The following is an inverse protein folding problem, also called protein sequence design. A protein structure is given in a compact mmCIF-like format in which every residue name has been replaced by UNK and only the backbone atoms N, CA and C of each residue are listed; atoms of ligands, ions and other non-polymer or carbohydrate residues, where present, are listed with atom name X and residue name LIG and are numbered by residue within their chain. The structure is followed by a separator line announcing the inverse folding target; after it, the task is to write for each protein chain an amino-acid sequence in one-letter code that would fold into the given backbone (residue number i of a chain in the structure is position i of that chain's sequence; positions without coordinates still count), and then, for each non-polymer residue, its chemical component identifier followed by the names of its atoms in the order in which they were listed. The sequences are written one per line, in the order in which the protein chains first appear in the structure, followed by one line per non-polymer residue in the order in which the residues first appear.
data_IF_523235846456
#
_entry.id   IF_523235846456
#
_cell.length_a   1.000
_cell.length_b   1.000
_cell.length_c   1.000
_cell.angle_alpha   90.00
_cell.angle_beta   90.00
_cell.angle_gamma   90.00
#
_symmetry.space_group_name_H-M   'P 1'
#
loop_
_entity.id
_entity.type
_entity.pdbx_description
1 polymer ?
#
# COMPACT_ATOMS: atom_id res chain seq x y z
N UNK A 1 3.49 -13.06 -12.57
CA UNK A 1 4.52 -13.98 -13.18
C UNK A 1 3.30 -15.37 -13.80
N UNK A 2 3.94 -15.98 -14.71
CA UNK A 2 3.16 -17.12 -15.06
C UNK A 2 3.46 -18.71 -14.17
N UNK A 3 2.37 -19.14 -13.60
CA UNK A 3 2.63 -20.59 -13.35
C UNK A 3 2.68 -22.04 -13.97
N UNK A 4 3.76 -22.62 -13.56
CA UNK A 4 4.12 -23.74 -14.52
C UNK A 4 3.22 -24.75 -14.50
N UNK A 5 2.09 -24.85 -13.59
CA UNK A 5 0.92 -25.77 -13.74
C UNK A 5 -0.61 -24.61 -13.17
N UNK A 6 -1.10 -24.43 -13.96
CA UNK A 6 -2.55 -23.14 -13.84
C UNK A 6 -3.33 -23.67 -13.01
N UNK A 7 -3.30 -25.20 -12.83
CA UNK A 7 -4.20 -26.19 -11.60
C UNK A 7 -3.57 -25.87 -10.43
N UNK A 8 -2.68 -25.87 -9.78
CA UNK A 8 -1.73 -25.90 -8.83
C UNK A 8 -2.76 -24.58 -8.08
N UNK A 9 -3.17 -25.23 -6.98
CA UNK A 9 -3.74 -24.07 -5.88
C UNK A 9 -2.66 -23.09 -5.21
N UNK A 10 -2.94 -21.37 -5.23
CA UNK A 10 -2.59 -20.13 -5.10
C UNK A 10 -3.00 -19.52 -3.86
N UNK A 11 -2.28 -19.01 -3.10
CA UNK A 11 -3.11 -18.65 -1.86
C UNK A 11 -2.67 -17.12 -1.90
N UNK A 12 -2.98 -16.05 -1.33
CA UNK A 12 -2.73 -14.46 -0.66
C UNK A 12 -2.01 -15.10 0.13
N UNK A 13 -0.93 -14.55 0.64
CA UNK A 13 0.32 -14.38 1.51
C UNK A 13 0.86 -12.96 1.45
N UNK A 14 1.12 -12.74 3.23
CA UNK A 14 2.24 -11.58 3.12
C UNK A 14 3.44 -12.03 3.93
N UNK A 15 4.73 -11.93 3.48
CA UNK A 15 5.74 -11.92 4.13
C UNK A 15 6.30 -11.16 4.30
N UNK A 16 6.56 -10.94 5.68
CA UNK A 16 7.21 -10.10 6.33
C UNK A 16 8.46 -10.66 6.77
N UNK A 17 9.15 -11.72 6.79
CA UNK A 17 9.78 -12.49 7.68
C UNK A 17 11.39 -11.96 7.19
N UNK A 18 11.59 -11.81 5.79
CA UNK A 18 12.52 -11.13 4.81
C UNK A 18 12.21 -10.22 4.04
N UNK A 19 13.26 -9.03 3.93
CA UNK A 19 13.17 -7.84 3.32
C UNK A 19 13.57 -8.20 2.03
N UNK A 20 12.85 -7.87 0.59
CA UNK A 20 12.54 -7.24 1.06
C UNK A 20 10.21 -8.02 1.44
N UNK A 21 9.91 -6.85 2.14
CA UNK A 21 8.71 -7.36 2.48
C UNK A 21 7.38 -7.70 1.06
N UNK A 22 7.09 -8.65 0.71
CA UNK A 22 6.10 -9.26 -0.29
C UNK A 22 4.44 -9.25 -0.10
N UNK A 23 3.78 -8.92 -0.59
CA UNK A 23 2.30 -9.63 -0.63
C UNK A 23 1.98 -10.45 -2.21
N UNK A 24 1.35 -11.44 -1.66
CA UNK A 24 1.04 -12.28 -3.16
C UNK A 24 -0.69 -11.84 -3.54
N UNK A 25 -0.96 -11.65 -4.78
CA UNK A 25 -2.76 -12.23 -5.34
C UNK A 25 -2.34 -13.12 -5.98
N UNK A 26 -3.37 -14.80 -5.69
CA UNK A 26 -3.71 -15.47 -6.78
C UNK A 26 -4.20 -15.03 -8.02
N UNK A 27 -4.49 -16.19 -8.55
CA UNK A 27 -4.63 -16.00 -10.19
C UNK A 27 -6.26 -15.46 -10.44
N UNK A 28 -6.66 -14.16 -9.75
CA UNK A 28 -7.86 -13.61 -10.13
C UNK A 28 -8.02 -12.85 -11.08
N UNK A 29 -6.63 -12.37 -11.60
CA UNK A 29 -6.63 -10.85 -12.25
C UNK A 29 -6.45 -11.68 -13.64
N UNK A 30 -5.62 -11.99 -13.66
CA UNK A 30 -4.92 -13.19 -15.31
C UNK A 30 -4.87 -14.45 -14.69
N UNK A 31 -5.88 -15.29 -15.39
CA UNK A 31 -5.80 -16.64 -15.35
C UNK A 31 -4.75 -17.52 -15.64
N UNK A 32 -3.80 -18.16 -14.74
CA UNK A 32 -2.74 -19.17 -14.75
C UNK A 32 -1.57 -18.16 -14.36
N UNK A 33 -1.90 -16.35 -13.81
CA UNK A 33 -0.79 -15.84 -13.29
C UNK A 33 -0.61 -15.41 -11.58
N UNK A 34 -0.04 -15.22 -11.14
CA UNK A 34 -0.09 -15.10 -9.84
C UNK A 34 0.80 -13.38 -9.92
N UNK A 35 0.28 -12.29 -8.93
CA UNK A 35 0.82 -11.30 -8.98
C UNK A 35 1.73 -11.10 -7.55
N UNK A 36 2.88 -10.68 -7.66
CA UNK A 36 3.76 -10.51 -6.32
C UNK A 36 3.83 -9.04 -6.20
N UNK A 37 4.10 -8.31 -5.41
CA UNK A 37 4.65 -7.33 -5.10
C UNK A 37 5.47 -6.85 -4.18
N UNK A 38 6.34 -5.64 -4.10
CA UNK A 38 6.77 -5.55 -2.71
C UNK A 38 5.53 -4.61 -2.24
N UNK A 39 5.95 -4.79 -0.95
CA UNK A 39 5.82 -3.80 0.04
C UNK A 39 6.67 -2.29 0.66
N UNK A 40 6.99 -2.49 -0.52
CA UNK A 40 7.93 -1.19 -0.18
C UNK A 40 8.68 -0.53 -1.48
N UNK A 41 8.94 0.53 -1.75
CA UNK A 41 10.01 1.44 -2.85
C UNK A 41 10.91 2.38 -2.49
N UNK A 42 11.56 2.81 -3.45
CA UNK A 42 11.98 4.27 -3.33
C UNK A 42 11.40 5.36 -3.18
N UNK A 43 12.00 6.40 -2.31
CA UNK A 43 10.82 7.66 -2.89
C UNK A 43 11.21 8.41 -3.96
N UNK A 44 9.59 8.42 -4.63
CA UNK A 44 9.55 9.24 -5.63
C UNK A 44 8.50 10.21 -5.67
N UNK A 45 8.81 11.32 -6.59
CA UNK A 45 7.95 12.28 -7.24
C UNK A 45 6.77 11.53 -8.16
N UNK A 46 5.71 11.93 -7.68
CA UNK A 46 4.67 11.18 -8.06
C UNK A 46 3.98 11.68 -9.62
N UNK A 47 4.51 13.61 -9.58
CA UNK A 47 4.10 13.75 -11.27
C UNK A 47 5.39 12.84 -11.88
N UNK A 48 6.57 11.90 -11.27
CA UNK A 48 7.42 11.36 -12.36
C UNK A 48 7.45 9.75 -12.42
N UNK A 49 6.28 9.15 -11.67
CA UNK A 49 5.85 8.23 -11.64
C UNK A 49 6.04 6.87 -12.31
N UNK A 50 6.25 7.03 -13.47
CA UNK A 50 6.61 6.21 -14.96
C UNK A 50 8.02 6.30 -15.64
N UNK A 51 8.96 5.76 -14.10
CA UNK A 51 10.10 5.61 -14.26
C UNK A 51 10.21 3.94 -14.59
N UNK A 52 10.80 3.14 -14.93
CA UNK A 52 10.94 2.19 -15.70
C UNK A 52 12.06 1.34 -14.32
N UNK A 53 11.17 0.09 -14.00
CA UNK A 53 11.70 -0.45 -12.72
C UNK A 53 13.16 -0.84 -13.09
N UNK A 54 13.82 -0.98 -11.57
CA UNK A 54 15.25 -1.00 -12.12
C UNK A 54 15.80 -2.43 -12.35
N UNK A 55 16.66 -2.80 -12.92
CA UNK A 55 17.31 -4.36 -13.15
C UNK A 55 17.33 -4.71 -11.81
N UNK A 56 18.06 -4.53 -10.95
CA UNK A 56 18.62 -4.88 -9.71
C UNK A 56 17.30 -5.25 -9.00
N UNK A 57 15.81 -4.51 -9.24
CA UNK A 57 14.75 -5.12 -8.51
C UNK A 57 14.17 -6.02 -9.47
N UNK A 58 14.52 -6.25 -10.46
CA UNK A 58 13.98 -6.89 -11.79
C UNK A 58 14.75 -8.79 -11.09
N UNK A 59 16.05 -8.21 -11.07
CA UNK A 59 17.02 -10.29 -10.46
C UNK A 59 16.21 -9.76 -9.08
N UNK A 60 16.40 -9.43 -8.10
CA UNK A 60 15.48 -9.44 -6.68
C UNK A 60 14.46 -10.48 -6.72
N UNK A 61 13.40 -10.33 -7.65
CA UNK A 61 12.94 -10.21 -7.40
C UNK A 61 12.55 -11.97 -8.34
N UNK A 62 13.32 -11.86 -9.62
CA UNK A 62 13.83 -13.40 -10.03
C UNK A 62 14.15 -14.06 -8.81
N UNK A 63 15.11 -13.89 -7.53
CA UNK A 63 15.98 -14.48 -7.52
C UNK A 63 14.59 -14.70 -5.69
N UNK A 64 14.46 -13.87 -5.39
CA UNK A 64 13.27 -14.21 -3.81
C UNK A 64 12.22 -15.39 -5.18
N UNK A 65 11.78 -15.23 -5.78
CA UNK A 65 10.81 -16.03 -6.46
C UNK A 65 11.22 -17.46 -6.76
N UNK A 66 12.60 -17.72 -7.53
CA UNK A 66 13.12 -19.10 -7.39
C UNK A 66 13.35 -19.47 -6.36
N UNK A 67 13.68 -18.65 -4.97
CA UNK A 67 13.81 -19.62 -3.99
C UNK A 67 12.31 -19.88 -3.01
N UNK A 68 11.34 -19.15 -3.24
CA UNK A 68 10.65 -19.01 -2.24
C UNK A 68 9.11 -20.27 -3.33
N UNK A 69 9.13 -19.73 -4.58
CA UNK A 69 8.21 -20.40 -5.51
C UNK A 69 8.94 -20.97 -6.70
N UNK A 70 9.18 -22.34 -6.41
CA UNK A 70 9.57 -23.39 -7.56
C UNK A 70 8.61 -23.46 -8.50
N UNK A 71 7.06 -23.37 -8.39
CA UNK A 71 5.91 -23.95 -9.48
C UNK A 71 6.08 -22.41 -10.09
N UNK A 72 6.84 -21.66 -10.37
CA UNK A 72 6.19 -20.19 -10.87
C UNK A 72 7.44 -20.48 -11.92
N UNK A 73 7.62 -19.74 -13.63
CA UNK A 73 8.34 -19.16 -14.14
C UNK A 73 9.35 -18.19 -13.87
N UNK A 74 10.34 -18.17 -13.50
CA UNK A 74 11.04 -16.89 -13.00
C UNK A 74 11.13 -15.30 -13.78
N UNK A 75 10.62 -15.08 -14.95
CA UNK A 75 10.65 -14.02 -15.60
C UNK A 75 8.94 -13.70 -15.41
N UNK A 76 9.07 -12.16 -15.30
CA UNK A 76 7.90 -11.48 -14.64
C UNK A 76 7.02 -11.34 -16.53
N UNK A 77 5.74 -11.50 -16.07
CA UNK A 77 4.86 -11.33 -17.21
C UNK A 77 4.21 -10.15 -17.80
N UNK A 78 4.02 -9.64 -16.89
CA UNK A 78 3.55 -8.08 -16.53
C UNK A 78 4.70 -7.29 -15.49
N UNK A 79 4.49 -6.30 -15.95
CA UNK A 79 5.26 -5.50 -14.77
C UNK A 79 4.65 -4.05 -14.62
N UNK A 80 4.04 -3.66 -13.78
CA UNK A 80 3.38 -2.39 -12.85
C UNK A 80 4.25 -1.82 -11.96
N UNK A 81 3.58 -0.41 -11.93
CA UNK A 81 4.27 0.39 -11.09
C UNK A 81 2.72 0.96 -9.91
N UNK A 82 3.33 1.28 -8.67
CA UNK A 82 2.09 1.80 -7.78
C UNK A 82 2.87 2.63 -6.88
N UNK A 83 2.17 3.70 -6.53
CA UNK A 83 2.53 4.71 -5.47
C UNK A 83 2.01 4.67 -4.12
N UNK A 84 2.74 4.91 -2.75
CA UNK A 84 2.16 4.91 -1.67
C UNK A 84 3.06 6.33 -1.05
N UNK A 85 1.18 6.64 -0.42
CA UNK A 85 2.10 7.74 0.57
C UNK A 85 1.55 7.63 1.49
N UNK A 86 3.30 7.81 2.25
CA UNK A 86 3.40 7.10 3.72
C UNK A 86 3.63 8.46 5.11
N UNK A 87 2.45 8.23 6.03
CA UNK A 87 2.61 8.85 7.04
C UNK A 87 3.97 8.28 8.12
N UNK A 88 4.50 9.34 9.05
CA UNK A 88 5.78 8.90 9.76
C UNK A 88 5.57 8.33 10.54
N UNK A 89 3.99 7.89 10.77
CA UNK A 89 3.43 6.40 11.99
C UNK A 89 2.86 5.03 11.13
N UNK A 90 3.09 5.17 9.50
CA UNK A 90 2.46 4.67 9.09
C UNK A 90 0.86 4.51 9.08
N UNK A 91 -0.11 5.49 9.78
CA UNK A 91 -1.43 5.54 10.04
C UNK A 91 -2.14 6.27 8.89
N UNK A 92 -3.27 6.31 8.29
CA UNK A 92 -3.92 7.08 7.66
C UNK A 92 -4.30 8.58 8.38
N UNK A 93 -4.46 9.56 7.94
CA UNK A 93 -5.40 11.03 8.20
C UNK A 93 -6.27 10.69 7.61
N UNK A 94 -7.74 11.18 8.36
CA UNK A 94 -8.90 11.36 8.35
C UNK A 94 -9.81 12.65 9.14
N UNK A 95 -9.48 13.98 8.22
CA UNK A 95 -9.99 14.65 9.73
C UNK A 95 -10.70 16.06 8.48
N UNK A 96 -10.58 17.03 9.12
CA UNK A 96 -11.06 18.18 8.68
C UNK A 96 -10.13 19.46 8.51
N UNK A 97 -10.06 20.34 7.40
CA UNK A 97 -9.16 21.43 7.35
C UNK A 97 -9.17 22.23 8.41
N UNK A 98 -8.21 22.42 9.70
CA UNK A 98 -8.55 23.65 11.00
C UNK A 98 -8.82 24.83 10.73
N UNK A 99 -8.59 25.50 9.04
CA UNK A 99 -9.16 26.68 9.45
C UNK A 99 -10.60 26.70 8.24
N UNK A 100 -10.63 25.89 8.06
CA UNK A 100 -12.05 25.45 6.61
C UNK A 100 -12.58 24.08 6.86
N UNK A 101 -13.61 24.39 7.99
CA UNK A 101 -13.98 23.63 8.11
C UNK A 101 -15.16 22.92 7.20
N UNK A 102 -15.44 23.25 6.11
CA UNK A 102 -16.10 22.53 4.56
C UNK A 102 -14.90 22.21 3.73
N UNK A 103 -14.05 21.89 4.40
CA UNK A 103 -12.95 20.87 3.24
C UNK A 103 -12.60 19.55 4.99
N UNK A 104 -13.26 18.47 4.18
CA UNK A 104 -12.84 16.74 4.58
C UNK A 104 -11.44 16.26 4.00
N UNK A 105 -11.04 15.86 4.45
CA UNK A 105 -9.54 14.91 3.66
C UNK A 105 -9.84 13.56 4.56
N UNK A 106 -8.93 12.63 3.10
CA UNK A 106 -8.37 11.38 3.66
C UNK A 106 -7.28 11.30 3.07
N UNK A 107 -5.79 11.06 3.65
CA UNK A 107 -4.89 10.83 2.81
C UNK A 107 -4.12 9.62 3.76
N UNK A 108 -2.55 9.91 2.83
CA UNK A 108 -1.56 9.58 3.71
C UNK A 108 -1.91 7.56 4.11
N UNK A 109 -2.29 6.75 3.67
CA UNK A 109 -2.81 5.70 4.09
C UNK A 109 -1.87 4.39 3.71
N UNK A 110 -0.30 4.90 3.28
CA UNK A 110 0.83 3.97 3.68
C UNK A 110 0.48 2.69 3.47
N UNK A 111 0.23 2.61 2.15
CA UNK A 111 0.06 1.22 1.54
C UNK A 111 -1.12 0.07 1.69
N UNK A 112 -1.79 0.71 2.46
CA UNK A 112 -2.94 -0.11 3.12
C UNK A 112 -4.36 -0.02 2.99
N UNK A 113 -4.84 1.18 2.47
CA UNK A 113 -6.00 1.96 2.69
C UNK A 113 -7.30 0.83 2.21
N UNK A 114 -6.49 0.14 1.16
CA UNK A 114 -7.53 -0.24 -0.57
C UNK A 114 -8.30 -1.35 0.59
N UNK A 115 -8.17 -1.79 1.71
CA UNK A 115 -8.86 -2.96 2.08
C UNK A 115 -9.89 -2.47 3.44
N UNK A 116 -9.51 -1.16 3.56
CA UNK A 116 -10.69 -0.19 4.38
C UNK A 116 -11.18 1.05 3.71
N UNK A 117 -11.21 0.88 2.43
CA UNK A 117 -11.94 2.17 1.61
C UNK A 117 -13.37 2.48 2.17
N UNK A 118 -14.25 1.31 1.98
CA UNK A 118 -15.40 1.47 2.24
C UNK A 118 -15.97 2.09 3.37
N UNK A 119 -14.76 1.39 4.48
CA UNK A 119 -15.59 1.88 5.59
C UNK A 119 -14.97 3.77 6.07
N UNK A 120 -13.43 4.21 5.41
CA UNK A 120 -13.36 5.78 5.21
C UNK A 120 -14.45 6.44 4.07
N UNK A 121 -14.73 5.90 3.21
CA UNK A 121 -15.93 6.48 2.95
C UNK A 121 -17.22 7.05 3.31
N UNK A 122 -17.62 5.70 4.41
CA UNK A 122 -18.79 6.08 4.97
C UNK A 122 -18.54 7.37 6.15
N UNK A 123 -17.27 7.02 6.73
CA UNK A 123 -16.64 7.92 7.85
C UNK A 123 -16.85 9.17 7.09
N UNK A 124 -16.34 9.56 6.00
CA UNK A 124 -16.00 10.82 5.14
C UNK A 124 -17.23 11.91 4.74
N UNK A 125 -18.65 9.99 4.44
CA UNK A 125 -19.96 10.94 3.88
C UNK A 125 -20.48 11.76 5.38
N UNK A 126 -19.96 11.14 6.63
CA UNK A 126 -20.54 11.60 8.02
C UNK A 126 -19.65 12.68 8.48
N UNK A 127 -18.74 13.20 7.74
CA UNK A 127 -18.43 14.56 8.70
C UNK A 127 -18.65 15.32 7.02
N UNK A 128 -18.71 15.03 6.29
CA UNK A 128 -19.39 15.84 4.99
C UNK A 128 -20.49 16.53 5.48
N UNK A 129 -21.42 15.63 5.79
CA UNK A 129 -22.68 15.93 6.73
C UNK A 129 -23.34 16.23 7.60
N UNK A 130 -21.78 16.56 8.84
CA UNK A 130 -21.94 16.96 10.26
C UNK A 130 -22.47 16.29 10.81
N UNK A 131 -22.37 14.45 10.62
CA UNK A 131 -22.42 13.54 11.46
C UNK A 131 -21.71 13.43 12.10
N UNK A 132 -22.14 12.88 13.78
CA UNK A 132 -21.11 12.43 14.19
C UNK A 132 -20.65 10.98 13.66
N UNK A 133 -19.02 10.91 14.10
CA UNK A 133 -18.54 9.79 13.69
C UNK A 133 -19.00 8.18 14.03
N UNK A 134 -18.89 7.23 13.02
CA UNK A 134 -19.17 6.02 13.76
C UNK A 134 -18.13 5.41 14.35
N UNK A 135 -16.83 5.58 13.89
CA UNK A 135 -15.68 5.19 14.81
C UNK A 135 -15.08 6.26 15.37
N UNK A 136 -13.97 6.21 16.30
CA UNK A 136 -13.07 6.76 16.65
C UNK A 136 -11.98 7.79 16.57
N UNK A 137 -12.17 8.65 15.78
CA UNK A 137 -10.95 8.90 14.71
C UNK A 137 -10.08 9.79 15.63
N UNK A 138 -9.76 9.92 16.83
CA UNK A 138 -8.96 10.84 17.81
C UNK A 138 -7.30 10.55 17.05
N UNK A 139 -7.70 9.36 16.48
CA UNK A 139 -5.97 8.76 16.01
C UNK A 139 -5.48 9.00 14.88
N UNK A 140 -6.46 9.37 14.19
CA UNK A 140 -6.58 9.97 12.96
C UNK A 140 -6.05 11.14 12.40
N UNK A 141 -6.35 11.94 13.58
CA UNK A 141 -6.03 13.65 13.24
C UNK A 141 -4.82 13.83 12.89
N UNK A 142 -5.25 14.81 12.02
CA UNK A 142 -3.99 15.66 11.66
C UNK A 142 -3.13 16.30 12.73
N UNK A 143 -3.83 16.74 13.56
CA UNK A 143 -2.99 17.37 14.58
C UNK A 143 -2.11 16.41 15.52
N UNK A 144 -2.33 14.84 15.33
CA UNK A 144 -1.72 14.43 16.10
C UNK A 144 -0.03 14.05 15.62
N UNK A 145 0.64 14.80 15.02
CA UNK A 145 1.91 15.40 14.37
C UNK A 145 2.39 16.44 14.88
N UNK A 146 1.20 17.51 15.29
CA UNK A 146 1.77 18.93 16.01
C UNK A 146 2.04 18.72 17.40
N UNK A 147 1.81 17.47 18.26
CA UNK A 147 2.71 17.19 19.66
C UNK A 147 3.79 17.07 19.89
N UNK A 148 4.48 16.33 18.59
CA UNK A 148 5.26 15.88 19.23
C UNK A 148 6.63 16.68 18.19
N UNK A 149 6.02 18.04 17.98
CA UNK A 149 7.57 18.77 17.10
C UNK A 149 8.63 19.50 18.58
N UNK A 150 8.39 18.99 20.31
CA UNK A 150 9.15 19.76 21.15
C UNK A 150 10.48 18.75 21.27
N UNK A 151 10.41 17.72 20.64
CA UNK A 151 11.87 16.47 21.49
C UNK A 151 12.54 16.05 20.59
N UNK A 152 12.84 17.33 18.94
CA UNK A 152 14.18 16.83 17.99
C UNK A 152 14.97 18.21 18.15
N UNK A 153 15.50 18.25 19.12
CA UNK A 153 17.02 19.48 19.07
C UNK A 153 18.14 18.46 17.92
N UNK A 154 18.23 18.76 17.16
CA UNK A 154 19.82 18.20 16.39
C UNK A 154 20.78 18.93 17.58
#
# INVERSE_FOLDING_TARGET
MKMLDPTTPTTIFIDFTETPHVYCVPQLEYPGMVKLAYHQGPMVDPDKRDIAVSDELRESIKKYMSKKYPGLYPETAIEETCLYTVTPDGEFVLDRHPKHPNIVFACGFSGTGFKIAPAIGEELCRLVLGQPPKYNLQHFKADRFTNNLSSSKL
#
